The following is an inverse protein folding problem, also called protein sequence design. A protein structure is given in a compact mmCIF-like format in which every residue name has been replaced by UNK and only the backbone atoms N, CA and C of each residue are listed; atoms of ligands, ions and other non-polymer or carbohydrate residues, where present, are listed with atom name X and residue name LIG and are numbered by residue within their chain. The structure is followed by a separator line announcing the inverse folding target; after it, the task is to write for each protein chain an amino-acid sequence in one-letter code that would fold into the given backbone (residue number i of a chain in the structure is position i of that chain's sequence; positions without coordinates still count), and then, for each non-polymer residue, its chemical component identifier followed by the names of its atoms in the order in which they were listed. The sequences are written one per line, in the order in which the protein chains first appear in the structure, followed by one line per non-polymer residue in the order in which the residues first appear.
data_IF_968595814803
#
_entry.id   IF_968595814803
#
_cell.length_a   1.000
_cell.length_b   1.000
_cell.length_c   1.000
_cell.angle_alpha   90.00
_cell.angle_beta   90.00
_cell.angle_gamma   90.00
#
_symmetry.space_group_name_H-M   'P 1'
#
loop_
_entity.id
_entity.type
_entity.pdbx_description
1 polymer ?
#
# COMPACT_ATOMS: atom_id res chain seq x y z
N UNK A 1 15.30 48.54 -5.07
CA UNK A 1 13.86 47.57 -5.14
C UNK A 1 15.00 46.23 -5.41
N UNK A 2 14.89 45.19 -4.61
CA UNK A 2 14.89 43.54 -5.39
C UNK A 2 14.24 43.04 -5.92
N UNK A 3 13.94 42.66 -6.71
CA UNK A 3 12.83 41.89 -7.48
C UNK A 3 12.80 40.25 -6.65
N UNK A 4 11.86 39.58 -6.60
CA UNK A 4 11.28 38.34 -5.98
C UNK A 4 11.97 37.45 -6.95
N UNK A 5 12.54 36.52 -6.21
CA UNK A 5 13.31 35.32 -7.11
C UNK A 5 11.97 34.78 -7.17
N UNK A 6 11.68 34.42 -8.33
CA UNK A 6 10.68 33.10 -8.40
C UNK A 6 11.47 31.87 -8.49
N UNK A 7 11.14 31.46 -7.38
CA UNK A 7 11.27 30.12 -7.24
C UNK A 7 10.60 28.66 -8.13
N UNK A 8 11.33 28.60 -9.34
CA UNK A 8 10.77 27.73 -10.22
C UNK A 8 10.67 25.99 -9.55
N UNK A 9 9.50 25.99 -9.83
CA UNK A 9 9.16 24.82 -9.65
C UNK A 9 10.33 23.57 -9.72
N UNK A 10 10.86 23.17 -8.43
CA UNK A 10 11.94 22.24 -9.31
C UNK A 10 11.22 21.03 -10.09
N UNK A 11 11.23 20.39 -11.19
CA UNK A 11 10.86 19.62 -11.93
C UNK A 11 11.42 18.33 -11.45
N UNK A 12 9.92 17.69 -10.50
CA UNK A 12 10.45 16.56 -10.18
C UNK A 12 11.58 15.44 -10.96
N UNK A 13 12.11 14.65 -10.44
CA UNK A 13 12.82 14.03 -11.39
C UNK A 13 11.95 12.64 -11.97
N UNK A 14 11.65 12.36 -13.12
CA UNK A 14 11.15 11.00 -14.04
C UNK A 14 10.72 9.59 -12.99
N UNK A 15 12.16 9.16 -12.52
CA UNK A 15 12.37 8.38 -11.35
C UNK A 15 11.65 8.49 -10.17
N UNK A 16 11.71 9.54 -9.42
CA UNK A 16 11.24 9.96 -8.41
C UNK A 16 9.35 10.43 -7.73
N UNK A 17 9.07 10.87 -9.11
CA UNK A 17 8.11 10.24 -9.83
C UNK A 17 7.44 9.07 -9.98
N UNK A 18 7.93 8.30 -10.59
CA UNK A 18 7.35 6.72 -10.48
C UNK A 18 7.72 6.11 -9.29
N UNK A 19 8.46 6.58 -8.35
CA UNK A 19 8.63 5.89 -6.96
C UNK A 19 7.42 6.55 -6.30
N UNK A 20 7.04 7.85 -6.30
CA UNK A 20 5.78 8.36 -5.95
C UNK A 20 4.74 7.79 -6.08
N UNK A 21 4.14 7.56 -7.32
CA UNK A 21 3.24 6.53 -8.10
C UNK A 21 3.25 5.58 -7.14
N UNK A 22 4.39 4.96 -7.20
CA UNK A 22 4.27 3.05 -6.91
C UNK A 22 3.79 3.30 -5.30
N UNK A 23 4.48 3.99 -4.68
CA UNK A 23 3.88 4.62 -3.27
C UNK A 23 2.42 4.74 -2.74
N UNK A 24 1.91 5.50 -3.95
CA UNK A 24 0.65 6.02 -3.68
C UNK A 24 -0.19 4.72 -3.75
N UNK A 25 0.12 3.80 -4.80
CA UNK A 25 -1.00 2.47 -5.15
C UNK A 25 -0.24 1.61 -3.63
N UNK A 26 0.71 1.27 -3.38
CA UNK A 26 0.77 1.04 -2.36
C UNK A 26 0.13 1.10 -1.18
N UNK A 27 0.23 2.11 -0.90
CA UNK A 27 -0.70 2.74 -0.05
C UNK A 27 -2.13 2.55 0.18
N UNK A 28 -2.95 3.07 -1.20
CA UNK A 28 -4.09 2.46 -1.38
C UNK A 28 -4.71 1.02 -1.65
N UNK A 29 -3.74 0.10 -1.83
CA UNK A 29 -3.60 -1.22 -1.23
C UNK A 29 -3.91 -1.50 -0.18
N UNK A 30 -2.83 -0.98 0.53
CA UNK A 30 -2.93 -1.11 2.04
C UNK A 30 -4.14 -0.82 2.71
N UNK A 31 -4.45 0.70 2.36
CA UNK A 31 -5.82 1.26 2.71
C UNK A 31 -7.23 0.05 2.71
N UNK A 32 -7.20 -0.34 1.59
CA UNK A 32 -8.24 -1.49 1.21
C UNK A 32 -7.97 -2.65 2.21
N UNK A 33 -6.52 -3.67 2.52
CA UNK A 33 -6.32 -4.84 3.07
C UNK A 33 -6.27 -4.36 4.73
N UNK A 34 -5.99 -3.01 5.04
CA UNK A 34 -6.68 -3.28 6.37
C UNK A 34 -7.94 -3.60 6.89
N UNK A 35 -8.41 -3.05 6.83
CA UNK A 35 -10.43 -3.26 7.15
C UNK A 35 -10.32 -4.64 7.33
N UNK A 36 -9.75 -5.28 6.11
CA UNK A 36 -10.32 -6.79 5.78
C UNK A 36 -9.46 -7.83 6.65
N UNK A 37 -8.11 -7.44 6.97
CA UNK A 37 -7.53 -7.75 7.84
C UNK A 37 -7.85 -8.03 9.07
N UNK A 38 -8.32 -6.64 9.76
CA UNK A 38 -9.00 -6.50 11.05
C UNK A 38 -10.06 -7.58 11.23
N UNK A 39 -11.21 -7.66 10.44
CA UNK A 39 -12.52 -8.11 10.53
C UNK A 39 -12.03 -9.96 10.60
N UNK A 40 -10.96 -10.32 9.62
CA UNK A 40 -10.45 -11.66 9.82
C UNK A 40 -9.95 -11.63 11.45
N UNK A 41 -9.00 -10.90 11.75
CA UNK A 41 -8.61 -10.67 12.63
C UNK A 41 -9.62 -10.90 14.04
N UNK A 42 -10.60 -9.82 14.23
CA UNK A 42 -11.73 -10.43 15.22
C UNK A 42 -12.62 -11.79 15.06
N UNK A 43 -12.83 -12.14 13.66
CA UNK A 43 -13.63 -12.96 13.39
C UNK A 43 -12.80 -14.24 14.28
N UNK A 44 -11.17 -14.12 13.92
CA UNK A 44 -11.00 -15.82 14.30
C UNK A 44 -10.83 -15.69 16.21
N UNK A 45 -10.53 -14.01 16.56
CA UNK A 45 -10.49 -14.14 18.58
C UNK A 45 -11.75 -14.62 18.41
N UNK A 46 -13.32 -14.52 17.78
CA UNK A 46 -14.84 -14.66 17.96
C UNK A 46 -14.72 -16.25 18.24
N UNK A 47 -13.73 -17.15 17.35
CA UNK A 47 -13.90 -18.68 17.16
C UNK A 47 -13.12 -19.68 17.83
N UNK A 48 -11.93 -18.69 18.55
CA UNK A 48 -10.97 -19.57 19.31
C UNK A 48 -11.92 -19.28 21.17
N UNK A 49 -12.36 -18.05 20.60
CA UNK A 49 -13.74 -17.78 22.28
C UNK A 49 -14.69 -18.78 22.45
N UNK A 50 -15.30 -19.64 21.30
CA UNK A 50 -16.04 -20.81 21.11
C UNK A 50 -17.45 -19.80 20.60
N UNK A 51 -17.13 -18.71 20.44
CA UNK A 51 -18.51 -17.76 20.17
C UNK A 51 -18.96 -17.38 18.85
N UNK A 52 -18.02 -18.16 17.41
CA UNK A 52 -18.33 -17.83 16.46
C UNK A 52 -18.06 -18.99 15.72
N UNK A 53 -18.44 -19.39 14.57
CA UNK A 53 -17.96 -20.05 13.28
C UNK A 53 -16.13 -19.72 13.27
N UNK A 54 -15.88 -20.96 12.07
CA UNK A 54 -14.30 -20.49 11.53
C UNK A 54 -15.02 -19.30 10.10
N UNK A 55 -14.40 -18.49 10.10
CA UNK A 55 -14.66 -17.20 9.05
C UNK A 55 -14.05 -17.15 7.99
N UNK A 56 -13.93 -18.58 7.08
CA UNK A 56 -13.81 -18.87 5.98
C UNK A 56 -14.01 -17.18 4.93
N UNK A 57 -15.41 -17.02 4.94
CA UNK A 57 -15.50 -15.74 3.92
C UNK A 57 -14.38 -14.12 4.30
N UNK A 58 -14.22 -13.80 5.59
CA UNK A 58 -13.42 -13.17 6.14
C UNK A 58 -12.01 -13.13 5.35
N UNK A 59 -11.87 -14.65 5.35
CA UNK A 59 -10.29 -14.87 5.30
C UNK A 59 -10.07 -14.70 3.64
N UNK A 60 -10.97 -15.49 2.82
CA UNK A 60 -11.33 -15.14 1.17
C UNK A 60 -11.17 -13.73 1.21
N UNK A 61 -11.56 -12.88 1.43
CA UNK A 61 -12.03 -10.86 1.55
C UNK A 61 -10.49 -10.50 2.04
N UNK A 62 -9.87 -10.88 3.42
CA UNK A 62 -8.62 -10.48 2.99
C UNK A 62 -7.36 -11.45 1.88
N UNK A 63 -7.66 -12.48 1.97
CA UNK A 63 -6.58 -13.09 0.94
C UNK A 63 -7.01 -12.36 -0.47
N UNK A 64 -7.69 -12.02 -1.14
CA UNK A 64 -7.80 -10.79 -2.16
C UNK A 64 -7.41 -9.98 -2.29
N UNK A 65 -7.69 -8.89 -1.39
CA UNK A 65 -6.94 -8.09 -1.19
C UNK A 65 -5.46 -7.99 -0.28
N UNK A 66 -4.97 -8.80 0.24
CA UNK A 66 -3.09 -9.03 0.15
C UNK A 66 -2.64 -9.45 -1.39
N UNK A 67 -3.21 -9.31 -2.21
CA UNK A 67 -2.65 -9.86 -3.61
C UNK A 67 -2.08 -8.32 -4.11
N UNK A 68 -3.29 -7.39 -3.78
CA UNK A 68 -2.95 -6.18 -4.36
C UNK A 68 -1.87 -5.35 -3.79
N UNK A 69 -1.73 -5.53 -2.14
CA UNK A 69 -0.94 -5.20 -1.45
C UNK A 69 1.02 -5.54 -1.72
N UNK A 70 0.69 -7.17 -2.33
CA UNK A 70 2.12 -7.70 -2.77
C UNK A 70 2.49 -7.23 -3.93
N UNK A 71 1.39 -6.95 -4.79
CA UNK A 71 1.40 -6.75 -6.34
C UNK A 71 2.31 -5.09 -5.98
N UNK A 72 1.63 -4.15 -5.33
CA UNK A 72 2.01 -2.86 -5.43
C UNK A 72 3.52 -2.45 -4.66
N UNK A 73 3.56 -3.46 -3.06
CA UNK A 73 4.83 -3.44 -2.91
C UNK A 73 6.09 -3.76 -3.63
N UNK A 74 5.89 -4.56 -4.25
CA UNK A 74 6.42 -5.62 -5.61
C UNK A 74 6.85 -4.08 -6.60
N UNK A 75 5.92 -3.29 -7.16
CA UNK A 75 6.50 -2.17 -7.80
C UNK A 75 7.09 -1.55 -7.26
N UNK A 76 6.96 -0.81 -6.17
CA UNK A 76 7.47 0.20 -5.45
C UNK A 76 9.17 -0.54 -5.21
N UNK A 77 9.09 -1.25 -5.18
CA UNK A 77 10.45 -2.73 -4.77
C UNK A 77 11.56 -1.96 -6.18
N UNK A 78 10.78 -2.46 -7.34
CA UNK A 78 11.47 -2.22 -8.84
C UNK A 78 11.52 -0.93 -8.76
N UNK A 79 10.69 0.27 -8.86
CA UNK A 79 11.12 1.43 -8.99
C UNK A 79 12.08 2.29 -8.27
N UNK A 80 12.28 1.83 -6.88
CA UNK A 80 13.64 2.36 -5.52
C UNK A 80 14.43 1.82 -6.30
N UNK A 81 14.74 0.23 -7.18
CA UNK A 81 15.98 -0.54 -7.82
C UNK A 81 16.53 -0.22 -9.03
N UNK A 82 15.10 0.65 -10.07
CA UNK A 82 15.54 1.55 -11.00
C UNK A 82 15.84 2.78 -11.02
N UNK A 83 15.79 3.66 -9.81
CA UNK A 83 16.52 4.91 -9.59
C UNK A 83 17.95 4.41 -8.79
N UNK A 84 18.11 3.42 -8.09
CA UNK A 84 19.31 2.99 -7.75
C UNK A 84 20.12 1.89 -8.05
N UNK A 85 20.15 1.31 -9.93
CA UNK A 85 20.82 0.41 -10.02
C UNK A 85 22.07 1.02 -10.01
N UNK A 86 23.38 -0.02 -9.76
CA UNK A 86 24.71 0.96 -9.76
C UNK A 86 24.96 1.91 -11.00
#
# INVERSE_FOLDING_TARGET
MPTPQHRSPSRMNPADERIRKALEAWLEARAEFDPHAKVLEDALDRYFQKQGPLPYPEMEAAEKSRIGVAQSFHALCDAIRERGGP
#
